data_IF_136810362102
#
_entry.id   IF_136810362102
#
_cell.length_a   1.000
_cell.length_b   1.000
_cell.length_c   1.000
_cell.angle_alpha   90.00
_cell.angle_beta   90.00
_cell.angle_gamma   90.00
#
_symmetry.space_group_name_H-M   'P 1'
#
loop_
_entity.id
_entity.type
_entity.pdbx_description
1 polymer ?
#
# COMPACT_ATOMS: atom_id res chain seq x y z
N UNK A 1 -10.24 -12.77 -3.16
CA UNK A 1 -8.89 -12.37 -3.58
C UNK A 1 -8.71 -11.75 -4.73
N UNK A 2 -8.17 -10.77 -5.34
CA UNK A 2 -7.69 -10.40 -6.46
C UNK A 2 -6.24 -10.38 -6.66
N UNK A 3 -5.60 -11.39 -7.87
CA UNK A 3 -4.48 -11.15 -8.09
C UNK A 3 -3.47 -10.49 -8.43
N UNK A 4 -2.31 -10.07 -8.66
CA UNK A 4 -1.65 -9.19 -8.85
C UNK A 4 -1.39 -8.82 -10.37
N UNK A 5 -1.96 -8.12 -10.73
CA UNK A 5 -1.72 -7.61 -12.40
C UNK A 5 -1.08 -6.26 -13.05
N UNK A 6 -0.77 -5.99 -14.31
CA UNK A 6 0.15 -5.24 -14.88
C UNK A 6 0.17 -3.91 -14.00
N UNK A 7 -0.93 -3.29 -13.68
CA UNK A 7 -1.46 -2.14 -13.48
C UNK A 7 -0.69 -1.87 -11.45
N UNK A 8 -0.43 -3.06 -10.92
CA UNK A 8 -0.32 -3.28 -9.39
C UNK A 8 1.38 -3.14 -9.41
N UNK A 9 2.17 -3.91 -10.77
CA UNK A 9 3.30 -3.53 -11.14
C UNK A 9 3.69 -2.27 -11.68
N UNK A 10 2.93 -1.46 -12.10
CA UNK A 10 3.12 -0.18 -12.61
C UNK A 10 3.00 0.64 -10.98
N UNK A 11 2.44 1.00 -10.54
CA UNK A 11 1.87 1.52 -8.91
C UNK A 11 3.18 1.04 -8.21
N UNK A 12 3.84 -0.47 -8.04
CA UNK A 12 5.23 -0.21 -7.02
C UNK A 12 6.34 0.19 -8.07
N UNK A 13 6.27 0.10 -9.20
CA UNK A 13 7.27 1.38 -10.00
C UNK A 13 7.16 2.72 -9.99
N UNK A 14 6.26 3.01 -9.68
CA UNK A 14 5.55 4.16 -9.60
C UNK A 14 6.55 4.80 -8.01
N UNK A 15 6.27 4.35 -6.88
CA UNK A 15 6.81 4.40 -5.42
C UNK A 15 7.75 3.94 -5.49
N UNK A 16 8.59 3.02 -6.57
CA UNK A 16 10.18 3.08 -6.57
C UNK A 16 10.88 4.28 -7.09
N UNK A 17 10.42 4.93 -8.45
CA UNK A 17 11.09 6.33 -8.26
C UNK A 17 10.94 6.97 -7.55
N UNK A 18 9.31 7.53 -7.12
CA UNK A 18 9.46 8.45 -6.15
C UNK A 18 10.37 8.26 -5.18
N UNK A 19 10.50 7.21 -4.08
CA UNK A 19 11.75 7.03 -2.81
C UNK A 19 12.93 7.36 -3.81
N UNK A 20 13.15 6.67 -4.79
CA UNK A 20 14.31 6.97 -5.34
C UNK A 20 14.55 8.55 -5.76
N UNK A 21 14.35 9.23 -6.26
CA UNK A 21 13.91 10.96 -6.71
C UNK A 21 13.93 11.46 -5.00
N UNK A 22 13.13 11.04 -3.97
CA UNK A 22 13.50 11.81 -2.55
C UNK A 22 14.66 11.56 -2.27
N UNK A 23 15.34 10.38 -2.97
CA UNK A 23 16.26 10.06 -1.85
C UNK A 23 17.84 10.41 -2.13
N UNK A 24 17.90 10.88 -3.81
CA UNK A 24 18.89 11.76 -4.53
C UNK A 24 18.92 13.12 -4.46
N UNK A 25 17.69 13.51 -4.73
CA UNK A 25 17.23 15.20 -4.82
C UNK A 25 16.66 15.60 -3.19
N UNK A 26 16.65 14.80 -2.23
CA UNK A 26 15.90 15.58 -0.86
C UNK A 26 16.06 16.97 -0.21
N UNK A 27 17.77 17.17 -0.77
CA UNK A 27 17.86 18.90 -0.42
C UNK A 27 16.66 19.92 -1.33
N UNK A 28 16.93 19.60 -2.31
CA UNK A 28 15.97 20.50 -3.73
C UNK A 28 14.43 20.14 -3.33
N UNK A 29 14.00 19.06 -2.58
CA UNK A 29 12.82 18.85 -2.37
C UNK A 29 12.03 19.03 -0.79
N UNK A 30 12.87 19.72 0.09
CA UNK A 30 12.62 19.97 1.27
C UNK A 30 11.59 21.48 1.17
N UNK A 31 11.68 21.90 0.74
CA UNK A 31 10.85 23.49 0.56
C UNK A 31 9.92 23.20 -0.28
N UNK A 32 9.20 22.26 -1.02
CA UNK A 32 8.14 21.55 -1.99
C UNK A 32 7.35 20.38 -1.75
N UNK A 33 7.58 19.91 -0.03
CA UNK A 33 7.10 18.48 0.23
C UNK A 33 5.43 18.97 0.20
N UNK A 34 4.70 18.79 -0.97
CA UNK A 34 3.42 18.75 -1.21
C UNK A 34 3.08 17.70 -0.76
N UNK A 35 2.25 17.07 0.04
CA UNK A 35 1.86 15.95 1.31
C UNK A 35 0.59 15.51 0.41
N UNK A 36 -0.34 16.67 -0.38
CA UNK A 36 -0.86 16.67 -1.38
C UNK A 36 -0.98 15.71 -2.74
N UNK A 37 0.52 16.16 -3.00
CA UNK A 37 0.61 15.58 -4.62
C UNK A 37 0.56 14.04 -4.75
N UNK A 38 1.64 13.72 -3.29
CA UNK A 38 1.80 11.86 -3.25
C UNK A 38 0.24 11.14 -2.47
N UNK A 39 -0.69 11.84 -2.72
CA UNK A 39 -1.64 11.23 -1.80
C UNK A 39 -2.13 10.28 -2.49
N UNK A 40 -2.12 10.68 -4.22
CA UNK A 40 -3.16 9.56 -4.73
C UNK A 40 -2.01 8.24 -4.81
N UNK A 41 -0.63 8.50 -5.45
CA UNK A 41 0.29 7.78 -5.20
C UNK A 41 0.11 6.74 -3.97
N UNK A 42 0.08 7.16 -2.77
CA UNK A 42 -0.20 6.20 -1.55
C UNK A 42 -1.50 5.54 -1.16
N UNK A 43 -2.30 5.77 -2.09
CA UNK A 43 -3.61 4.92 -2.18
C UNK A 43 -4.02 4.04 -3.25
N UNK A 44 -3.39 4.15 -4.13
CA UNK A 44 -2.93 3.02 -4.86
C UNK A 44 -1.82 2.42 -4.55
N UNK A 45 -0.75 2.84 -4.06
CA UNK A 45 0.20 1.80 -3.00
C UNK A 45 -0.63 0.78 -2.09
N UNK A 46 -1.67 1.84 -1.45
CA UNK A 46 -2.11 0.66 -0.20
C UNK A 46 -3.54 -0.62 -0.88
N UNK A 47 -3.82 -0.19 -2.18
CA UNK A 47 -4.49 -1.36 -2.72
C UNK A 47 -3.54 -2.50 -3.64
N UNK A 48 -2.76 -1.82 -3.41
CA UNK A 48 -1.61 -3.47 -3.76
C UNK A 48 -1.38 -3.97 -3.12
N UNK A 49 -0.59 -3.42 -1.68
CA UNK A 49 -0.61 -3.82 -0.49
C UNK A 49 -1.65 -4.71 0.42
N UNK A 50 -2.98 -4.09 -0.01
CA UNK A 50 -3.91 -5.24 0.35
C UNK A 50 -4.10 -6.68 -0.53
N UNK A 51 -3.22 -6.34 -1.88
CA UNK A 51 -3.88 -7.69 -2.61
C UNK A 51 -2.65 -8.61 -1.75
N UNK A 52 -1.51 -8.11 -2.18
CA UNK A 52 -0.33 -8.65 -1.57
C UNK A 52 -0.66 -9.56 -0.41
N UNK A 53 -0.92 -8.86 0.68
CA UNK A 53 -1.21 -9.42 2.27
C UNK A 53 -1.98 -10.24 2.29
N UNK A 54 -3.23 -9.94 1.95
CA UNK A 54 -4.73 -10.74 1.00
C UNK A 54 -3.99 -12.37 1.43
N UNK A 55 -3.18 -12.94 -0.02
CA UNK A 55 -2.76 -13.28 -0.61
C UNK A 55 -1.50 -14.34 0.09
N UNK A 56 -0.72 -13.08 0.79
CA UNK A 56 0.04 -14.52 1.55
C UNK A 56 -0.19 -14.62 2.92
N UNK A 57 -1.71 -14.14 3.32
CA UNK A 57 -2.00 -14.18 4.45
C UNK A 57 -3.24 -15.88 4.40
N UNK A 58 -3.93 -15.90 3.12
CA UNK A 58 -4.33 -17.06 2.84
C UNK A 58 -3.15 -18.19 2.67
N UNK A 59 -1.86 -18.16 1.86
CA UNK A 59 -1.16 -18.92 2.08
C UNK A 59 -0.68 -19.71 2.91
N UNK A 60 -0.64 -18.88 3.94
CA UNK A 60 -0.15 -19.27 5.25
C UNK A 60 -1.34 -19.47 5.95
N UNK A 61 -2.41 -19.45 6.40
CA UNK A 61 -3.37 -19.93 7.24
C UNK A 61 -4.65 -20.62 6.59
N UNK A 62 -5.01 -19.65 5.00
CA UNK A 62 -6.34 -20.17 4.32
C UNK A 62 -6.63 -21.71 4.40
N UNK A 63 -5.76 -22.59 4.53
CA UNK A 63 -6.48 -23.90 4.41
C UNK A 63 -7.00 -24.56 5.96
N UNK A 64 -6.83 -23.64 7.24
CA UNK A 64 -6.91 -24.12 7.90
C UNK A 64 -8.86 -24.51 8.70
N UNK A 65 -9.31 -25.13 8.42
CA UNK A 65 -9.88 -25.95 8.86
C UNK A 65 -11.55 -25.30 9.69
N UNK A 66 -10.99 -24.33 10.91
CA UNK A 66 -11.37 -23.35 11.57
C UNK A 66 -11.24 -22.15 10.80
N UNK A 67 -11.00 -21.78 9.44
CA UNK A 67 -11.11 -20.56 8.66
C UNK A 67 -12.23 -20.56 7.71
N UNK A 68 -12.76 -22.20 7.25
CA UNK A 68 -13.92 -21.85 6.82
C UNK A 68 -14.89 -21.03 6.68
N UNK A 69 -15.44 -20.06 5.72
CA UNK A 69 -16.53 -19.10 5.71
C UNK A 69 -15.66 -17.86 5.98
N UNK A 70 -14.26 -17.75 6.17
CA UNK A 70 -13.91 -16.34 6.05
C UNK A 70 -14.40 -15.54 4.80
N UNK A 71 -14.37 -14.32 4.74
CA UNK A 71 -14.25 -14.13 3.75
C UNK A 71 -13.11 -13.03 3.51
N UNK A 72 -12.40 -13.47 3.12
CA UNK A 72 -10.77 -13.37 1.92
C UNK A 72 -11.07 -12.02 1.40
N UNK A 73 -12.12 -11.32 1.08
CA UNK A 73 -11.75 -10.08 0.94
C UNK A 73 -11.40 -8.76 1.64
N UNK A 74 -11.90 -9.62 2.71
CA UNK A 74 -11.70 -8.51 3.88
C UNK A 74 -10.77 -8.48 4.51
N UNK A 75 -9.84 -9.67 4.88
CA UNK A 75 -8.88 -10.02 5.41
C UNK A 75 -8.02 -9.06 5.27
N UNK A 76 -7.33 -7.92 6.41
CA UNK A 76 -6.09 -7.55 6.50
C UNK A 76 -5.14 -7.87 7.30
N UNK A 77 -3.63 -8.06 6.74
CA UNK A 77 -2.46 -8.29 7.31
C UNK A 77 -1.95 -7.36 7.93
N UNK A 78 -0.30 -7.17 8.87
CA UNK A 78 -0.21 -6.63 9.20
C UNK A 78 0.95 -5.22 8.60
N UNK A 79 1.01 -5.55 7.42
CA UNK A 79 1.50 -5.06 6.52
C UNK A 79 0.57 -4.10 6.22
N UNK A 80 -0.65 -4.18 5.71
CA UNK A 80 -1.44 -3.31 5.41
C UNK A 80 -2.15 -2.34 6.28
N UNK A 81 -1.95 -3.09 7.77
CA UNK A 81 -2.24 -1.40 8.58
C UNK A 81 -1.35 -0.76 8.68
N UNK A 82 -0.33 -1.27 8.61
CA UNK A 82 1.27 0.32 8.49
C UNK A 82 0.62 1.31 7.64
N UNK A 83 0.14 0.03 6.37
CA UNK A 83 0.13 1.32 5.20
C UNK A 83 -1.41 1.91 5.35
N UNK A 84 -2.50 1.68 5.66
CA UNK A 84 -3.52 2.43 5.80
C UNK A 84 -3.38 3.39 7.12
N UNK A 85 -2.40 3.35 8.07
CA UNK A 85 -2.34 4.41 9.12
C UNK A 85 -1.15 5.24 8.54
N UNK A 86 -0.33 4.91 7.59
CA UNK A 86 0.39 6.09 7.28
C UNK A 86 -0.59 6.78 6.23
N UNK A 87 -1.33 6.57 5.26
CA UNK A 87 -2.51 7.48 4.18
C UNK A 87 -3.20 7.51 5.36
N UNK A 88 -4.12 7.18 6.30
CA UNK A 88 -5.25 8.37 7.09
C UNK A 88 -3.78 9.37 7.58
N UNK A 89 -2.85 8.79 8.14
CA UNK A 89 -1.94 10.54 8.70
C UNK A 89 -1.70 11.17 8.14
N UNK A 90 -1.61 11.16 6.16
CA UNK A 90 -0.99 11.74 5.59
C UNK A 90 -2.30 12.67 5.30
N UNK A 91 -3.90 11.85 5.27
CA UNK A 91 -4.72 12.37 4.89
C UNK A 91 -5.30 13.58 6.00
N UNK A 92 -4.73 13.49 7.18
CA UNK A 92 -5.02 14.26 8.87
C UNK A 92 -3.92 15.74 7.89
N UNK A 93 -2.65 15.82 7.52
CA UNK A 93 -1.79 16.67 7.38
C UNK A 93 -2.31 17.69 5.92
N UNK A 94 -3.39 17.50 5.32
CA UNK A 94 -3.52 17.67 4.16
C UNK A 94 -5.09 18.38 4.45
N UNK A 95 -5.38 18.56 5.18
CA UNK A 95 -6.70 19.23 5.54
C UNK A 95 -6.23 20.30 6.83
#
# INVERSE_FOLDING_TARGET
MKAINSEDINVIQALRKHRNDLAHNLPDRLDIIHIDQNSALLEKVKGVIFKLSNYRTYMEIGQEAELKGVDWNSVKGHEFLIIENIVNNVKILNQ
#
